data_IF_681116432891
#
_entry.id   IF_681116432891
#
_cell.length_a   1.000
_cell.length_b   1.000
_cell.length_c   1.000
_cell.angle_alpha   90.00
_cell.angle_beta   90.00
_cell.angle_gamma   90.00
#
_symmetry.space_group_name_H-M   'P 1'
#
loop_
_entity.id
_entity.type
_entity.pdbx_description
1 polymer ?
#
# COMPACT_ATOMS: atom_id res chain seq x y z
N UNK A 1 -22.64 -2.82 9.43
CA UNK A 1 -21.26 -2.83 9.38
C UNK A 1 -21.18 -3.94 10.08
N UNK A 2 -20.49 -4.49 8.95
CA UNK A 2 -19.42 -5.48 8.66
C UNK A 2 -18.53 -5.40 9.76
N UNK A 3 -17.58 -5.81 10.66
CA UNK A 3 -16.30 -5.57 11.33
C UNK A 3 -15.52 -6.42 9.95
N UNK A 4 -14.04 -5.07 9.32
CA UNK A 4 -12.68 -5.84 9.03
C UNK A 4 -12.48 -7.52 9.55
N UNK A 5 -12.68 -8.64 8.61
CA UNK A 5 -12.23 -9.71 9.56
C UNK A 5 -10.67 -9.81 9.09
N UNK A 6 -9.89 -9.57 9.90
CA UNK A 6 -8.39 -9.57 10.01
C UNK A 6 -8.00 -11.33 10.16
N UNK A 7 -8.59 -12.03 10.29
CA UNK A 7 -7.98 -13.47 10.33
C UNK A 7 -8.00 -13.55 8.35
N UNK A 8 -8.06 -12.83 7.76
CA UNK A 8 -8.25 -13.27 6.25
C UNK A 8 -6.74 -13.45 5.71
N UNK A 9 -5.76 -14.65 5.32
CA UNK A 9 -4.70 -14.83 4.91
C UNK A 9 -4.02 -13.65 4.09
N UNK A 10 -5.19 -13.27 2.92
CA UNK A 10 -4.96 -12.05 1.90
C UNK A 10 -4.44 -10.94 2.70
N UNK A 11 -5.23 -10.51 3.15
CA UNK A 11 -5.05 -9.17 4.58
C UNK A 11 -3.92 -9.37 5.19
N UNK A 12 -3.60 -10.54 5.57
CA UNK A 12 -2.25 -10.67 6.49
C UNK A 12 -1.01 -10.25 5.45
N UNK A 13 -1.00 -11.09 4.78
CA UNK A 13 0.33 -10.92 3.62
C UNK A 13 0.37 -9.48 3.23
N UNK A 14 -1.01 -9.10 2.38
CA UNK A 14 -0.36 -7.66 2.42
C UNK A 14 -0.14 -6.93 3.26
N UNK A 15 -0.50 -6.99 4.68
CA UNK A 15 -0.28 -6.01 6.08
C UNK A 15 1.74 -6.57 5.95
N UNK A 16 1.92 -7.72 5.94
CA UNK A 16 3.19 -8.13 5.92
C UNK A 16 4.00 -7.34 4.85
N UNK A 17 3.60 -7.56 3.40
CA UNK A 17 3.94 -6.89 2.08
C UNK A 17 4.54 -4.95 3.25
N UNK A 18 3.51 -4.45 3.70
CA UNK A 18 3.51 -3.24 4.04
C UNK A 18 4.85 -3.30 4.55
N UNK A 19 4.79 -3.96 5.93
CA UNK A 19 6.23 -3.87 6.80
C UNK A 19 7.41 -3.94 6.35
N UNK A 20 7.27 -5.62 5.31
CA UNK A 20 8.65 -5.41 4.74
C UNK A 20 9.26 -4.53 3.87
N UNK A 21 8.10 -3.65 2.67
CA UNK A 21 8.71 -2.12 2.38
C UNK A 21 8.81 -1.04 3.21
N UNK A 22 8.03 -0.89 4.60
CA UNK A 22 9.04 -0.16 5.23
C UNK A 22 10.13 -0.21 5.93
N UNK A 23 10.39 -1.39 6.36
CA UNK A 23 11.97 -2.16 6.66
C UNK A 23 12.56 -1.84 5.68
N UNK A 24 12.34 -1.89 3.87
CA UNK A 24 13.73 -2.07 3.12
C UNK A 24 13.55 -0.48 2.89
N UNK A 25 13.00 0.47 2.78
CA UNK A 25 12.97 1.95 2.97
C UNK A 25 13.88 2.51 4.38
N UNK A 26 13.85 1.92 5.41
CA UNK A 26 14.43 2.40 7.23
C UNK A 26 16.06 1.87 6.97
N UNK A 27 16.14 0.43 6.33
CA UNK A 27 17.22 0.02 6.42
C UNK A 27 17.89 0.59 5.30
N UNK A 28 17.25 1.18 3.90
CA UNK A 28 18.28 1.53 2.49
C UNK A 28 18.46 2.85 2.54
N UNK A 29 18.02 3.58 3.58
CA UNK A 29 17.79 4.80 3.53
C UNK A 29 19.12 5.87 3.12
N UNK A 30 20.52 5.21 3.08
CA UNK A 30 21.38 6.33 2.11
C UNK A 30 21.55 5.77 0.46
N UNK A 31 20.47 4.79 0.08
CA UNK A 31 20.95 4.71 -1.31
C UNK A 31 19.78 5.15 -2.30
N UNK A 32 20.08 6.37 -2.49
CA UNK A 32 18.94 7.15 -3.24
C UNK A 32 18.19 6.48 -4.01
N UNK A 33 18.87 5.69 -5.27
CA UNK A 33 18.65 4.27 -6.30
C UNK A 33 17.80 4.35 -5.57
N UNK A 34 17.42 3.01 -4.76
CA UNK A 34 16.89 2.39 -4.53
C UNK A 34 15.80 2.65 -3.38
N UNK A 35 15.30 4.04 -2.98
CA UNK A 35 14.72 4.72 -2.59
C UNK A 35 13.49 4.95 -3.75
N UNK A 36 14.63 5.45 -4.66
CA UNK A 36 13.44 6.08 -6.05
C UNK A 36 13.27 4.85 -6.65
N UNK A 37 13.54 3.72 -6.94
CA UNK A 37 13.06 2.56 -7.65
C UNK A 37 11.37 2.20 -6.16
N UNK A 38 11.31 2.47 -5.03
CA UNK A 38 10.83 1.71 -4.48
C UNK A 38 9.21 2.78 -4.31
N UNK A 39 9.93 4.55 -4.31
CA UNK A 39 9.16 5.45 -4.48
C UNK A 39 7.90 5.48 -5.98
N UNK A 40 8.67 5.05 -7.05
CA UNK A 40 8.24 5.33 -8.32
C UNK A 40 7.17 4.18 -8.06
N UNK A 41 7.27 2.47 -7.70
CA UNK A 41 6.55 1.86 -7.40
C UNK A 41 5.10 1.74 -6.71
N UNK A 42 5.45 2.32 -5.16
CA UNK A 42 4.56 2.49 -4.79
C UNK A 42 3.62 3.63 -5.14
N UNK A 43 3.81 4.95 -5.63
CA UNK A 43 3.42 5.73 -6.45
C UNK A 43 2.44 5.13 -7.76
N UNK A 44 3.02 4.41 -8.33
CA UNK A 44 2.30 3.84 -9.22
C UNK A 44 1.06 2.10 -8.74
N UNK A 45 1.56 2.06 -7.57
CA UNK A 45 0.81 0.65 -7.45
C UNK A 45 -0.97 1.61 -6.41
N UNK A 46 -0.21 3.16 -5.70
CA UNK A 46 -1.52 3.89 -5.29
C UNK A 46 -2.42 4.38 -6.63
N UNK A 47 -1.95 4.47 -7.65
CA UNK A 47 -2.69 4.75 -8.81
C UNK A 47 -3.31 3.93 -9.27
N UNK A 48 -3.01 2.63 -8.81
CA UNK A 48 -3.57 1.10 -9.43
C UNK A 48 -4.64 0.96 -8.54
N UNK A 49 -4.55 1.66 -7.34
CA UNK A 49 -5.86 1.44 -6.18
C UNK A 49 -7.23 1.20 -6.67
N UNK A 50 -7.33 2.22 -7.47
CA UNK A 50 -8.81 2.44 -7.62
C UNK A 50 -9.75 2.21 -9.02
N UNK A 51 -8.70 1.39 -9.77
CA UNK A 51 -9.16 0.05 -10.91
C UNK A 51 -8.98 -1.47 -9.93
N UNK A 52 -8.00 -1.27 -9.07
CA UNK A 52 -8.13 -2.51 -8.65
C UNK A 52 -9.41 -2.40 -7.69
N UNK A 53 -9.36 -1.43 -6.63
CA UNK A 53 -11.01 -1.94 -5.86
C UNK A 53 -11.89 -1.60 -6.94
N UNK A 54 -12.07 -0.90 -7.94
CA UNK A 54 -13.61 -1.46 -8.77
C UNK A 54 -13.27 -2.96 -9.41
N UNK A 55 -12.18 -3.53 -10.06
CA UNK A 55 -12.42 -5.13 -10.38
C UNK A 55 -12.44 -6.47 -9.66
N UNK A 56 -12.05 -5.65 -8.81
CA UNK A 56 -12.45 -6.43 -7.09
C UNK A 56 -13.20 -6.47 -6.63
N UNK A 57 -14.05 -5.32 -6.54
CA UNK A 57 -15.30 -4.90 -5.93
C UNK A 57 -16.31 -6.16 -7.32
N UNK A 58 -16.74 -5.81 -8.12
CA UNK A 58 -17.24 -6.72 -9.70
C UNK A 58 -16.98 -8.22 -9.42
N UNK A 59 -16.24 -8.19 -9.71
CA UNK A 59 -15.56 -9.76 -10.30
C UNK A 59 -14.78 -11.19 -9.77
N UNK A 60 -13.99 -10.19 -8.54
CA UNK A 60 -12.82 -10.92 -8.12
C UNK A 60 -13.26 -11.77 -6.51
N UNK A 61 -13.74 -10.33 -5.96
CA UNK A 61 -13.33 -10.63 -4.11
C UNK A 61 -13.99 -12.44 -3.90
N UNK A 62 -14.68 -12.86 -4.54
CA UNK A 62 -15.29 -14.43 -4.12
C UNK A 62 -14.65 -15.29 -4.15
N UNK A 63 -13.19 -15.10 -5.08
CA UNK A 63 -11.81 -15.94 -4.96
C UNK A 63 -11.17 -16.28 -4.18
N UNK A 64 -10.90 -14.42 -3.52
CA UNK A 64 -9.69 -14.95 -1.96
C UNK A 64 -10.05 -14.20 -0.93
N UNK A 65 -11.64 -13.72 -0.97
CA UNK A 65 -11.98 -13.23 0.28
C UNK A 65 -13.62 -14.19 0.21
N UNK A 66 -13.96 -13.60 1.98
CA UNK A 66 -15.00 -14.35 2.31
C UNK A 66 -16.39 -13.39 1.93
N UNK A 67 -15.70 -12.05 1.98
CA UNK A 67 -16.84 -11.15 1.94
C UNK A 67 -16.68 -9.74 1.25
N UNK A 68 -16.93 -8.98 0.47
CA UNK A 68 -16.87 -8.13 -0.45
C UNK A 68 -16.51 -6.85 0.43
N UNK A 69 -15.43 -6.64 0.80
CA UNK A 69 -14.78 -5.10 1.41
C UNK A 69 -14.43 -4.18 0.59
N UNK A 70 -14.61 -4.39 -0.87
CA UNK A 70 -14.24 -3.42 -2.05
C UNK A 70 -15.42 -2.50 -2.23
N UNK A 71 -15.11 -0.93 -1.23
CA UNK A 71 -16.63 -0.06 -1.73
C UNK A 71 -16.58 0.96 -2.92
N UNK A 72 -17.37 1.57 -3.27
CA UNK A 72 -17.48 2.17 -4.33
C UNK A 72 -16.98 3.68 -4.06
N UNK A 73 -16.70 4.25 -2.54
CA UNK A 73 -15.86 5.04 -2.39
C UNK A 73 -14.18 4.97 -1.94
N UNK A 74 -14.10 3.30 -2.05
CA UNK A 74 -12.54 2.94 -1.98
C UNK A 74 -11.93 2.93 -0.62
N UNK A 75 -12.98 3.43 0.51
CA UNK A 75 -12.54 3.35 1.77
C UNK A 75 -11.78 2.69 2.47
N UNK A 76 -11.84 0.84 2.30
CA UNK A 76 -11.33 0.16 2.54
C UNK A 76 -10.23 0.22 1.56
N UNK A 77 -9.80 0.00 0.56
CA UNK A 77 -8.50 0.14 -0.44
C UNK A 77 -7.69 1.32 0.07
N UNK A 78 -8.31 2.37 0.45
CA UNK A 78 -7.30 3.64 0.91
C UNK A 78 -6.86 3.26 2.47
N UNK A 79 -7.69 2.58 3.43
CA UNK A 79 -7.33 2.27 4.52
C UNK A 79 -6.00 1.16 4.72
N UNK A 80 -6.38 0.33 3.37
CA UNK A 80 -5.15 -1.21 3.92
C UNK A 80 -4.57 -1.12 2.80
N UNK A 81 -4.35 -0.55 1.40
CA UNK A 81 -3.90 -0.16 0.79
C UNK A 81 -2.96 0.92 0.11
N UNK A 82 -3.45 1.75 -0.14
CA UNK A 82 -3.06 3.17 -0.51
C UNK A 82 -2.40 3.89 0.75
N UNK A 83 -3.09 3.94 1.81
CA UNK A 83 -2.69 4.84 2.90
C UNK A 83 -1.36 4.57 3.68
N UNK A 84 -1.18 3.20 4.12
CA UNK A 84 0.21 2.39 4.03
C UNK A 84 1.25 3.19 2.91
N UNK A 85 0.81 2.87 1.92
CA UNK A 85 1.75 3.55 0.71
C UNK A 85 2.28 4.71 0.67
N UNK A 86 1.10 5.81 0.54
CA UNK A 86 1.02 7.14 0.78
C UNK A 86 1.71 7.21 1.75
N UNK A 87 1.90 6.79 3.18
CA UNK A 87 2.33 7.47 4.17
C UNK A 87 3.94 6.69 3.96
N UNK A 88 4.34 5.47 3.60
CA UNK A 88 5.49 5.37 3.06
C UNK A 88 6.21 6.32 1.90
N UNK A 89 5.71 6.81 0.88
CA UNK A 89 5.79 7.77 -0.39
C UNK A 89 6.32 9.03 0.95
N UNK A 90 5.41 9.63 1.69
CA UNK A 90 5.14 10.65 2.45
C UNK A 90 7.30 10.63 2.53
N UNK A 91 7.60 9.59 3.88
CA UNK A 91 8.47 9.44 4.15
C UNK A 91 9.60 9.45 3.67
N UNK A 92 9.82 8.96 2.44
CA UNK A 92 10.62 8.90 1.60
C UNK A 92 10.91 10.36 0.72
N UNK A 93 10.15 11.69 0.63
CA UNK A 93 9.74 12.87 0.47
C UNK A 93 10.53 13.31 1.41
N UNK A 94 10.46 13.26 2.66
CA UNK A 94 11.15 13.62 4.10
C UNK A 94 12.74 13.19 4.04
N UNK A 95 12.89 11.96 3.68
CA UNK A 95 14.66 11.48 3.49
C UNK A 95 15.22 12.47 1.98
N UNK A 96 14.22 12.19 1.13
CA UNK A 96 15.31 12.74 -0.01
C UNK A 96 15.48 14.17 0.71
N UNK A 97 14.58 15.26 1.08
CA UNK A 97 14.57 16.31 1.20
C UNK A 97 15.84 16.41 2.08
N UNK A 98 16.09 15.76 3.01
CA UNK A 98 17.23 15.78 4.06
C UNK A 98 18.30 15.08 3.47
N UNK A 99 18.59 14.50 2.58
CA UNK A 99 19.73 14.00 2.24
C UNK A 99 20.14 15.31 1.00
N UNK A 100 19.19 16.10 0.54
CA UNK A 100 19.66 17.57 -0.47
C UNK A 100 19.88 18.69 0.53
N UNK A 101 19.73 18.57 1.75
CA UNK A 101 19.83 19.93 2.55
C UNK A 101 21.25 19.85 2.64
N UNK A 102 22.09 18.72 2.98
CA UNK A 102 23.49 18.73 3.15
C UNK A 102 24.69 18.75 1.72
#
# INVERSE_FOLDING_TARGET
>A
MAAVDWSERWIQGLMAFHLLLWLLVLLNRKNMTLQTCIFLLSSGLVALAEPLNTRLRERWWSHFSRQNYFDKEGFFAVAVYSGPLLALSCLQLFIFLHATAH
#
